data_IF_125560589218
#
_entry.id   IF_125560589218
#
_cell.length_a   1.000
_cell.length_b   1.000
_cell.length_c   1.000
_cell.angle_alpha   90.00
_cell.angle_beta   90.00
_cell.angle_gamma   90.00
#
_symmetry.space_group_name_H-M   'P 1'
#
loop_
_entity.id
_entity.type
_entity.pdbx_description
1 polymer ?
#
# COMPACT_ATOMS: atom_id res chain seq x y z
N UNK A 1 9.74 -10.08 35.74
CA UNK A 1 9.70 -9.78 34.03
C UNK A 1 8.45 -10.94 33.83
N UNK A 2 7.03 -10.67 33.30
CA UNK A 2 5.97 -11.25 33.65
C UNK A 2 5.92 -11.97 31.98
N UNK A 3 6.27 -13.02 31.96
CA UNK A 3 6.13 -14.30 30.66
C UNK A 3 4.20 -14.33 30.32
N UNK A 4 3.62 -13.35 29.65
CA UNK A 4 2.52 -13.76 29.26
C UNK A 4 2.57 -14.73 29.12
N UNK A 5 1.72 -15.66 29.57
CA UNK A 5 1.59 -17.18 29.00
C UNK A 5 0.19 -16.89 28.08
N UNK A 6 0.51 -17.85 26.63
CA UNK A 6 -0.74 -17.04 25.82
C UNK A 6 -1.84 -18.02 25.88
N UNK A 7 -2.71 -17.76 25.68
CA UNK A 7 -4.38 -18.21 25.96
C UNK A 7 -4.13 -19.17 25.42
N UNK A 8 -4.86 -20.68 26.19
CA UNK A 8 -4.76 -21.60 26.24
C UNK A 8 -5.24 -22.36 24.62
N UNK A 9 -6.83 -21.62 23.84
CA UNK A 9 -6.87 -22.08 22.62
C UNK A 9 -5.56 -21.57 21.58
N UNK A 10 -5.06 -20.13 21.76
CA UNK A 10 -4.03 -19.78 20.87
C UNK A 10 -2.95 -21.31 20.81
N UNK A 11 -2.54 -21.47 22.30
CA UNK A 11 -1.75 -22.58 22.13
C UNK A 11 -1.71 -23.70 21.45
N UNK A 12 -3.34 -24.20 21.60
CA UNK A 12 -3.91 -24.91 21.08
C UNK A 12 -3.63 -24.75 19.20
N UNK A 13 -4.32 -23.91 18.58
CA UNK A 13 -4.37 -23.05 17.13
C UNK A 13 -3.12 -23.69 17.03
N UNK A 14 -1.61 -22.98 17.25
CA UNK A 14 -0.01 -22.75 17.16
C UNK A 14 -0.16 -23.79 17.19
N UNK A 15 -0.26 -25.25 18.07
CA UNK A 15 0.07 -26.78 18.26
C UNK A 15 -0.73 -27.66 16.88
N UNK A 16 -1.95 -27.35 16.97
CA UNK A 16 -2.56 -27.94 15.39
C UNK A 16 -2.20 -27.46 13.97
N UNK A 17 -1.51 -26.24 13.74
CA UNK A 17 -1.19 -25.08 12.76
C UNK A 17 0.51 -26.20 12.67
N UNK A 18 1.27 -26.66 13.41
CA UNK A 18 2.57 -27.14 13.47
C UNK A 18 2.70 -28.44 13.09
N UNK A 19 1.61 -28.96 13.44
CA UNK A 19 1.41 -30.65 13.10
C UNK A 19 1.18 -30.75 11.60
N UNK A 20 0.17 -29.81 11.05
CA UNK A 20 -0.04 -29.18 9.57
C UNK A 20 1.16 -28.79 8.51
N UNK A 21 2.41 -28.76 9.57
CA UNK A 21 3.46 -27.89 8.60
C UNK A 21 3.72 -26.48 7.93
N UNK A 22 2.29 -25.62 8.81
CA UNK A 22 2.42 -24.39 8.45
C UNK A 22 3.03 -24.13 9.49
N UNK A 23 4.49 -23.41 8.43
CA UNK A 23 5.30 -22.25 9.56
C UNK A 23 4.87 -20.58 9.08
N UNK A 24 4.61 -20.36 9.98
CA UNK A 24 4.23 -18.49 9.84
C UNK A 24 5.31 -18.11 9.42
N UNK A 25 5.09 -17.17 8.38
CA UNK A 25 6.44 -16.45 7.55
C UNK A 25 6.48 -15.74 8.94
N UNK A 26 7.83 -14.83 8.95
CA UNK A 26 7.80 -14.24 9.91
C UNK A 26 7.00 -12.69 9.02
N UNK A 27 6.35 -12.09 10.35
CA UNK A 27 6.19 -10.77 9.34
C UNK A 27 6.76 -10.43 8.30
N UNK A 28 7.81 -9.89 8.68
CA UNK A 28 8.96 -9.75 7.44
C UNK A 28 9.50 -10.84 6.00
N UNK A 29 9.20 -11.81 6.13
CA UNK A 29 8.60 -12.97 4.92
C UNK A 29 7.19 -12.73 4.44
N UNK A 30 6.62 -11.99 5.02
CA UNK A 30 5.14 -12.20 4.70
C UNK A 30 5.29 -10.94 3.71
N UNK A 31 5.31 -9.80 3.93
CA UNK A 31 5.91 -8.36 3.03
C UNK A 31 6.38 -8.78 2.15
N UNK A 32 7.71 -9.61 2.45
CA UNK A 32 8.99 -9.84 1.59
C UNK A 32 7.85 -10.42 0.13
N UNK A 33 7.38 -11.22 0.26
CA UNK A 33 6.49 -11.98 -0.55
C UNK A 33 5.06 -11.26 -1.15
N UNK A 34 4.75 -10.45 -0.37
CA UNK A 34 3.50 -9.15 -0.99
C UNK A 34 4.12 -8.32 -1.94
N UNK A 35 5.37 -7.96 -1.62
CA UNK A 35 6.50 -7.10 -2.83
C UNK A 35 7.03 -7.69 -3.71
N UNK A 36 6.95 -8.86 -3.84
CA UNK A 36 7.58 -10.13 -4.79
C UNK A 36 6.62 -9.94 -6.15
N UNK A 37 5.36 -10.30 -5.33
CA UNK A 37 4.00 -10.26 -5.79
C UNK A 37 3.50 -9.01 -6.97
N UNK A 38 3.48 -8.36 -5.91
CA UNK A 38 3.38 -6.78 -6.82
C UNK A 38 4.30 -6.45 -7.70
N UNK A 39 5.62 -6.88 -7.79
CA UNK A 39 6.73 -6.66 -8.70
C UNK A 39 6.42 -7.31 -9.76
N UNK A 40 5.92 -8.65 -9.54
CA UNK A 40 5.94 -9.84 -11.02
C UNK A 40 4.59 -9.36 -11.33
N UNK A 41 3.36 -8.84 -10.68
CA UNK A 41 1.80 -8.60 -11.28
C UNK A 41 2.56 -6.80 -11.96
N UNK A 42 3.33 -6.00 -11.48
CA UNK A 42 3.98 -4.81 -12.25
C UNK A 42 4.70 -5.26 -13.51
N UNK A 43 5.85 -6.40 -13.66
CA UNK A 43 6.17 -6.37 -14.78
C UNK A 43 5.43 -7.30 -15.79
N UNK A 44 4.70 -8.10 -15.13
CA UNK A 44 3.84 -8.59 -16.09
C UNK A 44 2.60 -7.55 -16.80
N UNK A 45 1.63 -6.83 -16.41
CA UNK A 45 1.16 -5.60 -16.74
C UNK A 45 2.21 -4.85 -17.27
N UNK A 46 3.35 -4.43 -17.45
CA UNK A 46 4.23 -3.09 -18.52
C UNK A 46 4.32 -4.24 -19.88
N UNK A 47 4.90 -5.63 -19.60
CA UNK A 47 5.06 -6.32 -20.83
C UNK A 47 3.53 -6.33 -21.71
N UNK A 48 2.37 -6.81 -21.17
CA UNK A 48 1.30 -6.45 -21.72
C UNK A 48 0.77 -5.35 -22.45
N UNK A 49 1.04 -4.06 -21.71
CA UNK A 49 0.41 -2.53 -21.80
C UNK A 49 1.81 -1.91 -22.34
N UNK A 50 2.45 -1.51 -23.48
CA UNK A 50 3.37 -0.91 -23.96
C UNK A 50 2.80 0.34 -23.64
N UNK A 51 4.31 1.03 -22.72
CA UNK A 51 3.28 2.10 -21.80
C UNK A 51 3.10 3.42 -22.00
N UNK A 52 2.18 3.99 -22.19
CA UNK A 52 1.57 5.49 -22.63
C UNK A 52 1.52 6.02 -20.92
N UNK A 53 2.38 6.35 -20.75
CA UNK A 53 2.92 7.14 -19.99
C UNK A 53 2.63 7.54 -18.79
N UNK A 54 3.57 6.87 -17.53
CA UNK A 54 3.85 6.79 -16.24
C UNK A 54 3.08 8.41 -16.14
N UNK A 55 2.04 8.33 -15.20
CA UNK A 55 1.13 9.64 -14.29
C UNK A 55 2.05 9.54 -13.50
N UNK A 56 3.49 10.23 -13.33
CA UNK A 56 3.63 10.60 -11.86
C UNK A 56 3.27 11.22 -10.74
N UNK A 57 2.44 11.04 -10.14
CA UNK A 57 1.55 11.84 -9.27
C UNK A 57 2.44 11.91 -8.44
N UNK A 58 1.83 13.32 -7.61
CA UNK A 58 3.04 13.48 -6.42
C UNK A 58 2.27 13.53 -5.01
N UNK A 59 1.46 12.31 -5.06
CA UNK A 59 1.00 12.13 -3.78
C UNK A 59 2.08 12.03 -2.59
N UNK A 60 2.74 11.20 -2.75
CA UNK A 60 4.12 11.25 -1.81
C UNK A 60 4.55 12.39 -1.45
N UNK A 61 4.84 13.31 -1.98
CA UNK A 61 5.26 14.74 -1.81
C UNK A 61 3.93 15.56 -0.98
N UNK A 62 2.56 15.29 -1.54
CA UNK A 62 1.88 16.04 -0.61
C UNK A 62 1.49 15.15 1.08
N UNK A 63 1.37 13.68 0.64
CA UNK A 63 1.40 13.12 2.11
C UNK A 63 2.67 13.60 3.25
N UNK A 64 3.87 13.52 2.77
CA UNK A 64 5.21 13.54 3.50
C UNK A 64 4.98 15.20 3.82
N UNK A 65 4.47 16.52 3.25
CA UNK A 65 4.15 17.75 3.32
C UNK A 65 3.32 17.67 4.74
N UNK A 66 2.04 17.12 4.40
CA UNK A 66 1.57 17.15 5.70
C UNK A 66 1.86 15.97 6.95
N UNK A 67 2.98 15.56 6.53
CA UNK A 67 3.38 14.48 7.86
C UNK A 67 2.89 13.32 8.31
N UNK A 68 1.28 12.80 6.98
CA UNK A 68 0.91 11.64 7.00
C UNK A 68 1.35 10.81 6.88
N UNK A 69 1.62 9.23 7.36
CA UNK A 69 1.50 8.24 6.88
C UNK A 69 0.77 7.54 6.24
N UNK A 70 1.63 6.41 5.02
CA UNK A 70 1.17 6.10 4.18
C UNK A 70 -0.34 4.78 4.37
N UNK A 71 0.02 4.58 5.98
CA UNK A 71 -1.08 4.10 6.54
C UNK A 71 -2.63 4.85 6.71
N UNK A 72 -2.15 5.90 7.12
CA UNK A 72 -2.79 6.64 8.05
C UNK A 72 -3.84 7.16 6.68
N UNK A 73 -3.31 7.29 5.54
CA UNK A 73 -3.77 8.19 4.26
C UNK A 73 -4.64 7.29 3.39
N UNK A 74 -4.12 5.23 3.66
CA UNK A 74 -4.68 4.52 2.97
C UNK A 74 -5.97 4.20 3.52
N UNK A 75 -6.38 4.32 5.38
CA UNK A 75 -7.10 4.49 6.05
C UNK A 75 -8.28 5.50 5.62
N UNK A 76 -7.86 6.61 5.01
CA UNK A 76 -8.84 7.73 4.81
C UNK A 76 -9.45 7.39 3.69
N UNK A 77 -9.04 6.84 2.45
CA UNK A 77 -9.32 6.73 1.28
C UNK A 77 -9.93 5.28 1.31
N UNK A 78 -10.06 4.37 2.52
CA UNK A 78 -10.28 2.90 1.93
C UNK A 78 -9.73 2.19 1.42
N UNK A 79 -8.47 2.24 1.43
CA UNK A 79 -7.44 1.28 0.54
C UNK A 79 -6.67 0.51 1.21
N UNK A 80 -5.97 -0.34 0.91
CA UNK A 80 -4.83 -0.68 1.00
C UNK A 80 -3.30 -0.09 1.36
N UNK A 81 -2.78 -0.36 2.26
CA UNK A 81 -1.51 0.32 2.88
C UNK A 81 -0.25 -0.12 1.56
N UNK A 82 -0.17 -1.32 0.76
CA UNK A 82 0.69 -1.68 -0.25
C UNK A 82 -0.01 -1.12 -1.55
N UNK A 83 -1.35 -1.02 -1.59
CA UNK A 83 -2.11 -0.55 -2.49
C UNK A 83 -1.94 0.71 -3.07
N UNK A 84 -1.76 1.60 -1.97
CA UNK A 84 -1.10 3.21 -2.03
C UNK A 84 0.16 3.52 -2.09
N UNK A 85 0.74 2.47 -1.42
CA UNK A 85 2.85 2.76 -2.05
C UNK A 85 2.80 2.03 -3.35
N UNK A 86 2.08 1.43 -3.88
CA UNK A 86 2.36 1.09 -5.76
C UNK A 86 2.45 2.31 -5.98
N UNK A 87 0.57 3.03 -5.60
CA UNK A 87 0.27 3.91 -6.41
C UNK A 87 1.02 5.19 -6.38
N UNK A 88 2.20 5.84 -5.17
CA UNK A 88 2.48 6.69 -4.85
C UNK A 88 3.84 5.93 -5.62
N UNK A 89 4.71 5.12 -5.75
CA UNK A 89 5.78 4.42 -6.96
C UNK A 89 4.98 4.79 -8.12
N UNK A 90 4.17 4.93 -8.74
CA UNK A 90 3.57 4.70 -9.93
C UNK A 90 3.71 3.06 -10.28
N UNK A 91 4.14 2.54 -9.05
CA UNK A 91 3.77 1.33 -9.49
C UNK A 91 2.37 0.42 -10.02
N UNK A 92 1.60 1.30 -9.31
CA UNK A 92 0.18 0.80 -9.46
C UNK A 92 -0.60 1.81 -10.16
N UNK A 93 -1.76 1.99 -11.24
CA UNK A 93 -2.61 2.91 -11.63
C UNK A 93 -4.20 3.05 -10.45
N UNK A 94 -4.27 3.95 -10.23
CA UNK A 94 -5.40 4.92 -9.48
C UNK A 94 -6.56 4.46 -10.16
N UNK A 95 -7.74 4.23 -9.79
CA UNK A 95 -9.17 4.61 -10.71
C UNK A 95 -9.19 6.01 -10.49
N UNK A 96 -9.90 6.74 -11.32
CA UNK A 96 -10.52 8.11 -11.15
C UNK A 96 -11.12 8.12 -10.09
N UNK A 97 -11.80 7.64 -9.41
CA UNK A 97 -12.40 7.57 -8.75
C UNK A 97 -11.62 7.89 -6.94
N UNK A 98 -10.40 6.65 -6.98
CA UNK A 98 -9.26 6.73 -6.13
C UNK A 98 -8.62 7.75 -5.90
N UNK A 99 -8.30 8.60 -7.39
CA UNK A 99 -7.86 9.75 -7.59
C UNK A 99 -8.48 11.07 -6.69
N UNK A 100 -9.57 10.93 -7.00
CA UNK A 100 -10.38 12.53 -6.43
C UNK A 100 -10.09 12.11 -4.65
N UNK A 101 -10.38 10.48 -4.16
CA UNK A 101 -10.53 10.49 -2.77
C UNK A 101 -9.28 10.63 -1.87
N UNK A 102 -7.80 10.45 -3.30
CA UNK A 102 -6.75 10.75 -2.39
C UNK A 102 -6.56 12.07 -2.44
N UNK A 103 -7.34 13.38 -3.72
CA UNK A 103 -6.71 14.16 -3.39
C UNK A 103 -7.71 15.39 -2.84
N UNK A 104 -8.83 14.77 -2.11
CA UNK A 104 -9.27 14.96 -1.06
C UNK A 104 -8.92 15.00 0.69
N UNK A 105 -8.23 13.17 0.65
CA UNK A 105 -7.72 13.12 1.65
C UNK A 105 -6.77 14.60 1.66
N UNK A 106 -5.77 14.62 0.93
CA UNK A 106 -4.66 15.45 1.13
C UNK A 106 -5.06 16.55 0.97
N UNK A 107 -6.01 17.60 0.69
CA UNK A 107 -6.33 18.96 0.85
C UNK A 107 -5.71 19.57 -0.39
N UNK A 108 -6.05 18.76 -1.82
CA UNK A 108 -5.59 19.15 -3.45
C UNK A 108 -6.54 18.97 -4.24
N UNK A 109 -6.07 18.82 -5.56
CA UNK A 109 -6.89 18.56 -6.52
C UNK A 109 -6.01 17.97 -7.28
N UNK A 110 -6.99 17.01 -8.27
CA UNK A 110 -6.25 15.98 -9.11
C UNK A 110 -5.70 16.63 -9.88
N UNK A 111 -5.57 17.80 -10.47
CA UNK A 111 -4.88 18.32 -11.39
C UNK A 111 -3.26 18.57 -10.67
N UNK A 112 -3.62 19.28 -9.47
CA UNK A 112 -2.35 19.49 -8.82
C UNK A 112 -1.80 18.31 -8.65
N UNK A 113 -1.65 16.79 -8.38
CA UNK A 113 -1.53 15.78 -7.90
C UNK A 113 -0.93 15.16 -9.17
N UNK A 114 -1.87 15.91 -10.63
CA UNK A 114 -0.96 15.47 -11.97
C UNK A 114 -0.03 16.53 -12.17
N UNK A 115 0.43 17.29 -11.83
CA UNK A 115 1.44 18.66 -11.89
C UNK A 115 0.72 19.26 -13.23
N UNK A 116 -0.58 19.39 -13.53
CA UNK A 116 -1.41 20.10 -14.58
C UNK A 116 -1.29 21.64 -14.10
N UNK A 117 -1.49 21.87 -12.48
CA UNK A 117 -1.65 22.89 -11.89
C UNK A 117 -0.49 23.28 -10.52
N UNK A 118 -0.14 24.49 -10.70
CA UNK A 118 0.81 24.61 -9.59
C UNK A 118 -0.19 24.10 -8.05
N UNK A 119 0.51 24.00 -7.01
CA UNK A 119 0.44 24.42 -5.46
C UNK A 119 -0.07 25.85 -5.64
N UNK A 120 -1.74 25.73 -4.60
CA UNK A 120 -1.99 26.72 -4.27
C UNK A 120 -1.42 27.33 -2.50
N UNK A 121 -0.35 28.12 -2.31
CA UNK A 121 0.18 28.88 -1.18
C UNK A 121 -1.13 29.47 -0.30
#
# INVERSE_FOLDING_TARGET
MGVTALPPDVERLMRHRAELGAVEPTHREYVMRVRASARERHERFARAHRWTGHRVLRIRHQRERLRMSVADLAELVGMYEVELEMIEDGSATATEEQLVDIACALFTTVAQLEGREPWRV
#
